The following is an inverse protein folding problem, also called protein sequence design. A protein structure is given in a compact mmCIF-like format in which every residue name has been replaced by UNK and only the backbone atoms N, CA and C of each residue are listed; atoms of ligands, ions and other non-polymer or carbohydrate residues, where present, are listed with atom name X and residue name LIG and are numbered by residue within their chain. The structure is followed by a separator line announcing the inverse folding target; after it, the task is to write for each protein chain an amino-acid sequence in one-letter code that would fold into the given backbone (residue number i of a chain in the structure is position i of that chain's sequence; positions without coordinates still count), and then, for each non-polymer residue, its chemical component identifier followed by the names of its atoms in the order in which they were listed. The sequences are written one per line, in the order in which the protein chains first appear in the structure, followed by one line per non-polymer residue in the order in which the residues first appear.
data_IF_385154979997
#
_entry.id   IF_385154979997
#
_cell.length_a   1.000
_cell.length_b   1.000
_cell.length_c   1.000
_cell.angle_alpha   90.00
_cell.angle_beta   90.00
_cell.angle_gamma   90.00
#
_symmetry.space_group_name_H-M   'P 1'
#
loop_
_entity.id
_entity.type
_entity.pdbx_description
1 polymer ?
#
# COMPACT_ATOMS: atom_id res chain seq x y z
N UNK A 1 -14.08 19.61 21.19
CA UNK A 1 -13.68 18.41 21.68
C UNK A 1 -12.92 17.47 20.63
N UNK A 2 -11.69 17.12 20.99
CA UNK A 2 -11.27 15.99 20.43
C UNK A 2 -11.59 14.41 21.31
N UNK A 3 -12.49 13.44 20.73
CA UNK A 3 -12.44 12.23 21.30
C UNK A 3 -11.47 11.17 20.87
N UNK A 4 -10.72 10.77 22.13
CA UNK A 4 -10.23 9.35 21.83
C UNK A 4 -10.86 8.16 21.31
N UNK A 5 -10.29 7.62 20.28
CA UNK A 5 -10.65 6.31 19.99
C UNK A 5 -10.26 4.80 20.30
N UNK A 6 -9.79 3.81 21.65
CA UNK A 6 -8.42 2.80 20.99
C UNK A 6 -9.49 1.72 20.15
N UNK A 7 -8.37 1.28 19.39
CA UNK A 7 -9.28 -0.34 18.99
C UNK A 7 -8.00 -1.32 18.75
N UNK A 8 -7.93 -2.39 18.45
CA UNK A 8 -6.70 -3.48 18.19
C UNK A 8 -7.37 -3.85 16.67
N UNK A 9 -6.01 -4.31 16.44
CA UNK A 9 -6.16 -4.93 14.66
C UNK A 9 -7.14 -5.54 14.74
N UNK A 10 -8.36 -5.41 13.40
CA UNK A 10 -9.26 -6.41 12.76
C UNK A 10 -10.84 -5.59 13.63
N UNK A 11 -10.57 -5.07 14.64
CA UNK A 11 -11.83 -3.99 14.98
C UNK A 11 -12.56 -3.58 13.56
N UNK A 12 -13.65 -3.36 14.28
CA UNK A 12 -14.44 -2.41 12.86
C UNK A 12 -14.57 -0.99 13.29
N UNK A 13 -14.98 0.15 13.45
CA UNK A 13 -15.24 1.07 14.25
C UNK A 13 -15.60 2.17 12.86
N UNK A 14 -16.16 2.81 13.62
CA UNK A 14 -17.05 4.18 12.96
C UNK A 14 -16.27 5.82 13.02
N UNK A 15 -16.00 6.27 11.98
CA UNK A 15 -15.68 8.23 12.25
C UNK A 15 -16.60 8.97 11.83
N UNK A 16 -17.57 9.24 12.34
CA UNK A 16 -19.16 10.14 11.78
C UNK A 16 -19.66 9.19 10.45
N UNK A 17 -19.80 9.23 9.60
CA UNK A 17 -20.09 8.15 8.70
C UNK A 17 -19.11 7.17 7.79
N UNK A 18 -17.83 7.26 8.47
CA UNK A 18 -17.04 6.77 7.76
C UNK A 18 -17.22 5.58 8.68
N UNK A 19 -17.36 4.36 8.03
CA UNK A 19 -16.77 2.83 8.50
C UNK A 19 -15.25 2.08 8.00
N UNK A 20 -14.59 2.16 9.34
CA UNK A 20 -13.23 1.75 9.42
C UNK A 20 -13.23 0.24 9.61
N UNK A 21 -12.25 -0.39 8.86
CA UNK A 21 -11.90 -1.83 8.96
C UNK A 21 -10.36 -1.82 9.33
N UNK A 22 -10.25 -2.31 10.46
CA UNK A 22 -8.96 -2.69 10.89
C UNK A 22 -8.35 -4.09 9.84
N UNK A 23 -6.81 -4.06 9.23
CA UNK A 23 -6.24 -5.18 8.93
C UNK A 23 -5.34 -5.48 9.22
N UNK A 24 -5.18 -6.60 9.87
CA UNK A 24 -3.78 -6.91 10.09
C UNK A 24 -2.34 -7.53 8.92
N UNK A 25 -1.03 -7.09 8.97
CA UNK A 25 -0.26 -6.96 8.03
C UNK A 25 0.93 -7.93 8.60
N UNK A 26 1.98 -8.48 7.54
CA UNK A 26 2.90 -8.44 8.21
C UNK A 26 3.77 -7.44 8.38
N UNK A 27 4.32 -7.00 8.29
CA UNK A 27 5.85 -5.97 9.33
C UNK A 27 6.03 -6.36 10.82
N UNK A 28 7.55 -5.91 10.77
CA UNK A 28 8.25 -5.34 11.94
C UNK A 28 7.72 -4.80 13.02
N UNK A 29 6.92 -4.93 13.06
CA UNK A 29 6.19 -3.14 14.40
C UNK A 29 5.52 -4.93 15.44
N UNK A 30 4.96 -3.80 16.57
CA UNK A 30 4.24 -5.08 17.44
C UNK A 30 3.01 -5.34 17.03
N UNK A 31 2.25 -4.33 16.61
CA UNK A 31 1.15 -5.01 15.77
C UNK A 31 0.50 -4.11 15.16
N UNK A 32 1.04 -4.11 13.64
CA UNK A 32 1.15 -3.43 12.39
C UNK A 32 -0.38 -3.32 12.28
N UNK A 33 -0.68 -2.36 11.37
CA UNK A 33 -2.66 -2.39 11.45
C UNK A 33 -2.71 -1.27 10.31
N UNK A 34 -3.44 -1.91 8.55
CA UNK A 34 -3.92 -0.78 7.81
C UNK A 34 -5.14 -1.11 7.47
N UNK A 35 -5.48 -0.19 6.99
CA UNK A 35 -6.97 0.12 7.05
C UNK A 35 -7.19 0.22 5.95
N UNK A 36 -8.82 -0.03 5.68
CA UNK A 36 -9.91 0.11 4.97
C UNK A 36 -11.11 0.78 5.63
N UNK A 37 -11.22 1.70 4.27
CA UNK A 37 -12.14 2.72 4.37
C UNK A 37 -13.67 2.34 3.89
N UNK A 38 -14.72 2.80 4.22
CA UNK A 38 -16.21 2.75 3.31
C UNK A 38 -16.84 3.89 3.81
N UNK A 39 -17.09 5.06 2.76
CA UNK A 39 -18.31 5.42 2.75
C UNK A 39 -19.29 5.51 1.68
N UNK A 40 -20.07 5.83 1.72
CA UNK A 40 -21.25 5.92 0.70
C UNK A 40 -21.39 4.32 -0.13
N UNK A 41 -20.55 3.07 -0.17
CA UNK A 41 -20.77 2.10 -0.60
C UNK A 41 -19.30 2.24 -1.46
N UNK A 42 -18.53 3.34 -1.48
CA UNK A 42 -17.32 3.59 -1.94
C UNK A 42 -16.32 3.07 -0.96
N UNK A 43 -14.81 2.34 -1.29
CA UNK A 43 -14.04 1.85 -0.63
C UNK A 43 -12.45 2.24 -0.47
N UNK A 44 -11.45 3.13 0.17
CA UNK A 44 -10.65 3.23 -0.08
C UNK A 44 -9.59 2.11 0.43
N UNK A 45 -8.42 1.78 0.43
CA UNK A 45 -7.15 0.84 0.96
C UNK A 45 -6.08 1.51 0.74
N UNK A 46 -6.09 1.72 2.23
CA UNK A 46 -4.91 2.23 2.47
C UNK A 46 -3.67 1.39 2.93
N UNK A 47 -2.71 0.77 2.55
CA UNK A 47 -1.59 -0.43 3.00
C UNK A 47 0.05 -0.02 2.73
N UNK A 48 0.01 1.04 3.79
CA UNK A 48 1.96 1.15 3.74
C UNK A 48 2.51 0.20 4.72
N UNK A 49 3.94 -0.20 4.47
CA UNK A 49 4.52 -0.62 5.87
C UNK A 49 3.70 -2.23 5.72
N UNK A 50 4.25 -2.85 4.50
CA UNK A 50 3.29 -4.42 4.18
C UNK A 50 4.60 -4.87 3.95
N UNK A 51 4.91 -6.46 4.86
CA UNK A 51 6.10 -7.01 4.55
C UNK A 51 6.15 -8.07 3.58
N UNK A 52 4.86 -9.03 3.73
CA UNK A 52 4.39 -9.57 2.66
C UNK A 52 3.11 -10.10 1.91
N UNK A 53 2.33 -10.33 0.94
CA UNK A 53 1.23 -10.16 0.24
C UNK A 53 0.81 -11.43 0.80
N UNK A 54 -0.24 -11.64 1.31
CA UNK A 54 -0.70 -12.50 2.13
C UNK A 54 -2.40 -12.93 1.83
N UNK A 55 -3.11 -13.98 1.18
CA UNK A 55 -4.12 -14.51 1.23
C UNK A 55 -5.33 -13.17 1.98
N UNK A 56 -4.80 -13.21 3.35
CA UNK A 56 -5.69 -12.32 4.52
C UNK A 56 -5.76 -10.53 3.66
N UNK A 57 -4.37 -10.70 3.09
CA UNK A 57 -4.24 -8.97 2.58
C UNK A 57 -5.32 -9.02 1.03
N UNK A 58 -4.86 -9.53 0.65
CA UNK A 58 -5.57 -9.50 -0.54
C UNK A 58 -7.30 -9.92 -0.88
N UNK A 59 -7.63 -10.35 0.00
CA UNK A 59 -9.11 -10.41 0.73
C UNK A 59 -9.78 -9.06 1.32
N UNK A 60 -8.69 -8.81 2.05
CA UNK A 60 -9.23 -7.57 2.91
C UNK A 60 -9.39 -6.15 2.04
N UNK A 61 -8.62 -6.19 0.80
CA UNK A 61 -8.34 -5.10 -0.34
C UNK A 61 -9.36 -5.16 -1.52
N UNK A 62 -10.07 -6.47 -1.64
CA UNK A 62 -11.01 -6.77 -2.69
C UNK A 62 -12.15 -5.30 -3.33
N UNK A 63 -12.42 -5.30 -3.86
CA UNK A 63 -13.76 -4.34 -4.49
C UNK A 63 -13.06 -3.03 -3.91
N UNK A 64 -11.69 -2.28 -3.87
CA UNK A 64 -11.43 -0.89 -3.53
C UNK A 64 -11.92 -0.51 -4.48
N UNK A 65 -12.17 0.82 -4.97
CA UNK A 65 -12.58 1.74 -5.56
C UNK A 65 -11.43 2.54 -5.67
N UNK A 66 -10.46 3.06 -4.59
CA UNK A 66 -9.07 3.62 -4.45
C UNK A 66 -8.20 2.65 -3.69
N UNK A 67 -6.91 2.98 -3.91
CA UNK A 67 -5.81 2.24 -3.13
C UNK A 67 -4.97 3.04 -3.22
N UNK A 68 -4.05 3.03 -2.02
CA UNK A 68 -2.60 3.84 -1.12
C UNK A 68 -1.87 2.65 -1.33
N UNK A 69 -0.67 2.58 -2.16
CA UNK A 69 0.16 1.26 -1.81
C UNK A 69 1.39 1.33 -1.65
N UNK A 70 1.83 1.01 -1.01
CA UNK A 70 3.52 1.05 -0.80
C UNK A 70 4.47 0.50 -1.63
N UNK A 71 5.31 0.99 -2.33
CA UNK A 71 6.24 0.77 -3.72
C UNK A 71 7.44 0.83 -3.27
N UNK A 72 8.45 0.10 -1.86
CA UNK A 72 9.06 0.73 -0.92
C UNK A 72 10.19 0.67 -1.67
N UNK A 73 10.89 -0.26 -2.30
CA UNK A 73 11.96 -0.51 -2.88
C UNK A 73 12.16 -1.14 -4.11
N UNK A 74 12.89 -0.91 -5.12
CA UNK A 74 13.27 -1.75 -6.00
C UNK A 74 14.31 -3.21 -5.39
N UNK A 75 14.28 -4.38 -5.72
CA UNK A 75 14.94 -5.40 -5.43
C UNK A 75 16.59 -5.54 -5.37
N UNK A 76 16.68 -5.21 -6.92
CA UNK A 76 18.01 -4.76 -7.23
C UNK A 76 19.08 -3.56 -6.59
N UNK A 77 17.92 -2.46 -6.68
CA UNK A 77 18.53 -1.39 -6.20
C UNK A 77 18.73 -1.86 -4.32
N UNK A 78 18.25 -2.39 -3.94
CA UNK A 78 18.00 -2.46 -2.40
C UNK A 78 19.98 -3.76 -2.68
N UNK A 79 19.73 -4.39 -3.33
CA UNK A 79 20.60 -5.78 -2.69
C UNK A 79 21.87 -5.05 -3.58
N UNK A 80 22.38 -4.25 -4.21
CA UNK A 80 23.50 -3.33 -4.65
C UNK A 80 23.60 -2.28 -4.02
N UNK A 81 22.91 -1.67 -3.25
CA UNK A 81 22.52 -0.88 -2.60
C UNK A 81 23.66 -0.65 -1.51
N UNK A 82 24.10 0.63 -0.87
CA UNK A 82 24.85 1.02 0.05
C UNK A 82 24.58 0.68 1.74
N UNK A 83 23.22 0.00 1.89
CA UNK A 83 22.90 -0.67 3.01
C UNK A 83 23.46 -1.40 3.54
N UNK A 84 24.02 -1.63 4.67
CA UNK A 84 24.75 -3.11 5.36
C UNK A 84 23.80 -3.97 5.54
N UNK A 85 24.18 -5.29 5.15
CA UNK A 85 23.90 -6.44 4.81
C UNK A 85 22.54 -6.96 6.22
N UNK A 86 22.09 -5.94 7.19
CA UNK A 86 21.40 -6.39 8.28
C UNK A 86 20.16 -5.94 7.68
N UNK A 87 20.54 -4.36 7.22
CA UNK A 87 19.36 -3.60 7.13
C UNK A 87 18.76 -4.36 5.57
N UNK A 88 19.35 -5.02 4.54
CA UNK A 88 18.55 -5.02 3.41
C UNK A 88 18.14 -6.76 3.73
N UNK A 89 18.35 -6.94 4.48
CA UNK A 89 17.67 -8.64 4.83
C UNK A 89 16.21 -8.41 5.72
N UNK A 90 16.39 -6.97 6.78
CA UNK A 90 15.18 -6.36 7.39
C UNK A 90 14.07 -5.49 6.25
N UNK A 91 14.50 -4.71 5.58
CA UNK A 91 13.98 -4.17 4.51
C UNK A 91 13.24 -5.30 3.45
N UNK A 92 13.95 -6.06 2.65
CA UNK A 92 13.33 -7.30 1.72
C UNK A 92 12.93 -8.05 2.38
N UNK A 93 12.57 -8.42 3.49
CA UNK A 93 12.17 -10.19 4.47
C UNK A 93 10.93 -9.77 4.54
N UNK A 94 10.14 -11.13 4.87
CA UNK A 94 8.72 -11.15 4.82
C UNK A 94 7.62 -10.14 5.48
N UNK A 95 8.80 -9.78 6.32
CA UNK A 95 8.62 -8.63 7.87
C UNK A 95 8.69 -7.03 7.44
N UNK A 96 9.43 -6.67 6.43
CA UNK A 96 9.97 -5.75 5.86
C UNK A 96 8.41 -4.71 5.31
N UNK A 97 9.28 -4.25 3.96
CA UNK A 97 8.28 -3.90 3.06
C UNK A 97 8.14 -4.32 2.10
N UNK A 98 6.92 -4.05 1.52
CA UNK A 98 6.73 -4.63 -0.54
C UNK A 98 7.60 -3.91 -1.30
N UNK A 99 8.29 -4.57 -2.29
CA UNK A 99 9.37 -4.37 -3.28
C UNK A 99 8.19 -3.88 -4.11
N UNK A 100 8.57 -3.56 -5.47
CA UNK A 100 7.57 -2.74 -6.56
C UNK A 100 6.87 -4.52 -7.03
N UNK A 101 8.08 -5.54 -7.41
CA UNK A 101 7.25 -6.51 -7.96
C UNK A 101 6.11 -6.85 -7.13
N UNK A 102 6.29 -7.15 -6.17
CA UNK A 102 5.39 -7.79 -4.91
C UNK A 102 3.96 -6.74 -5.05
N UNK A 103 4.52 -5.45 -5.21
CA UNK A 103 3.06 -4.74 -4.85
C UNK A 103 2.42 -5.25 -6.28
N UNK A 104 3.46 -5.22 -7.35
CA UNK A 104 2.53 -5.09 -8.48
C UNK A 104 1.53 -6.15 -9.06
N UNK A 105 2.52 -7.88 -8.06
CA UNK A 105 1.93 -8.80 -7.89
C UNK A 105 0.07 -9.06 -7.16
N UNK A 106 0.51 -8.07 -6.00
CA UNK A 106 -0.86 -7.82 -5.20
C UNK A 106 -1.95 -7.15 -6.02
N UNK A 107 -2.04 -5.92 -6.85
CA UNK A 107 -2.64 -5.78 -7.53
C UNK A 107 -2.83 -6.15 -8.48
N UNK A 108 -2.33 -7.19 -9.12
CA UNK A 108 -2.77 -8.30 -10.02
C UNK A 108 -3.65 -9.52 -9.65
N UNK A 109 -3.77 -9.61 -7.92
CA UNK A 109 -5.13 -10.37 -7.54
C UNK A 109 -5.88 -9.92 -7.75
N UNK A 110 -6.58 -8.33 -7.32
CA UNK A 110 -7.34 -7.52 -7.06
C UNK A 110 -8.20 -7.18 -8.70
N UNK A 111 -9.27 -7.12 -8.64
CA UNK A 111 -10.11 -6.84 -9.15
C UNK A 111 -10.15 -5.43 -9.87
N UNK A 112 -9.77 -5.03 -10.82
CA UNK A 112 -10.05 -3.42 -10.88
C UNK A 112 -11.27 -2.99 -12.19
N UNK A 113 -11.94 -3.79 -11.70
CA UNK A 113 -13.49 -3.09 -12.46
C UNK A 113 -13.96 -1.65 -12.35
N UNK A 114 -13.78 -1.79 -10.72
CA UNK A 114 -14.37 -0.64 -9.98
C UNK A 114 -13.40 -0.14 -9.36
N UNK A 115 -12.03 -0.59 -9.49
CA UNK A 115 -10.70 0.39 -9.19
C UNK A 115 -10.26 1.36 -9.89
N UNK A 116 -10.34 3.00 -9.26
CA UNK A 116 -10.37 4.58 -10.16
C UNK A 116 -8.93 4.64 -10.34
N UNK A 117 -8.71 4.27 -8.73
CA UNK A 117 -6.72 5.23 -8.20
C UNK A 117 -6.30 4.40 -7.79
N UNK A 118 -5.16 4.31 -8.08
CA UNK A 118 -3.70 3.50 -7.37
C UNK A 118 -2.98 4.62 -7.32
N UNK A 119 -2.69 5.03 -5.87
CA UNK A 119 -1.38 5.80 -5.17
C UNK A 119 -0.27 5.42 -4.89
N UNK A 120 0.74 5.20 -5.67
CA UNK A 120 2.01 4.27 -5.34
C UNK A 120 2.44 5.59 -4.04
N UNK A 121 2.61 4.86 -3.15
CA UNK A 121 3.16 6.13 -2.15
C UNK A 121 5.00 5.43 -1.32
N UNK A 122 5.19 5.61 -0.69
CA UNK A 122 6.23 5.14 0.50
C UNK A 122 7.09 4.77 -0.76
N UNK A 123 7.77 5.38 -2.03
CA UNK A 123 9.11 5.33 -2.32
C UNK A 123 10.13 5.84 -1.47
N UNK A 124 11.10 4.44 -1.79
CA UNK A 124 12.75 4.45 -1.27
C UNK A 124 13.14 5.76 -1.99
N UNK A 125 14.08 6.70 -1.49
CA UNK A 125 14.37 7.66 -2.49
C UNK A 125 16.06 6.95 -2.35
N UNK A 126 16.65 5.66 -1.93
CA UNK A 126 17.68 5.46 -1.72
C UNK A 126 17.66 4.02 -2.54
N UNK A 127 16.67 3.35 -2.35
CA UNK A 127 16.43 1.88 -3.11
C UNK A 127 15.54 1.88 -4.10
N UNK A 128 14.84 2.96 -4.69
CA UNK A 128 14.23 2.83 -5.64
C UNK A 128 14.18 3.78 -6.44
N UNK A 129 13.23 3.69 -7.68
CA UNK A 129 13.10 5.20 -8.14
C UNK A 129 11.83 5.12 -8.80
N UNK A 130 11.12 5.97 -9.22
CA UNK A 130 9.90 6.27 -9.86
C UNK A 130 9.98 5.71 -11.13
N UNK A 131 10.63 5.77 -11.67
CA UNK A 131 11.17 4.76 -12.93
C UNK A 131 10.47 3.11 -12.90
N UNK A 132 11.32 2.79 -11.39
CA UNK A 132 11.18 1.53 -11.38
C UNK A 132 10.19 1.09 -10.90
N UNK A 133 8.87 2.01 -10.36
CA UNK A 133 7.85 1.73 -10.05
C UNK A 133 6.90 1.71 -10.54
N UNK A 134 6.82 2.86 -11.82
CA UNK A 134 6.06 3.32 -12.96
C UNK A 134 6.08 1.80 -13.68
N UNK A 135 7.35 1.15 -14.24
CA UNK A 135 7.74 -0.43 -15.04
C UNK A 135 7.05 -1.27 -14.28
N UNK A 136 6.49 -1.44 -12.97
CA UNK A 136 6.04 -2.61 -12.34
C UNK A 136 4.68 -2.17 -12.14
N UNK A 137 4.12 -0.89 -12.77
CA UNK A 137 2.64 -1.22 -12.10
C UNK A 137 2.36 -0.68 -13.71
N UNK A 138 3.24 -0.47 -14.52
CA UNK A 138 2.61 -0.63 -15.91
C UNK A 138 2.45 -2.46 -16.31
N UNK A 139 3.42 -3.43 -16.11
CA UNK A 139 3.14 -4.70 -16.07
C UNK A 139 2.43 -5.23 -15.32
N UNK A 140 1.59 -4.87 -14.40
CA UNK A 140 0.10 -5.10 -13.49
C UNK A 140 -1.02 -4.67 -14.45
N UNK A 141 -1.14 -3.30 -14.58
CA UNK A 141 -2.22 -2.91 -15.03
C UNK A 141 -1.85 -2.11 -16.08
N UNK A 142 -1.27 -2.72 -17.51
CA UNK A 142 -1.07 -2.60 -18.96
C UNK A 142 -1.20 -0.62 -18.86
N UNK A 143 -1.15 0.21 -17.87
CA UNK A 143 -1.81 1.60 -18.15
C UNK A 143 -1.18 1.89 -17.24
N UNK A 144 -0.99 3.56 -17.14
CA UNK A 144 -0.67 4.38 -16.03
C UNK A 144 -1.71 5.16 -15.66
N UNK A 145 -3.02 5.43 -16.30
CA UNK A 145 -3.55 6.23 -16.92
C UNK A 145 -4.66 6.25 -15.18
N UNK A 146 -4.64 5.27 -14.21
CA UNK A 146 -5.09 5.32 -12.68
C UNK A 146 -3.86 5.20 -11.62
N UNK A 147 -2.75 5.82 -12.40
CA UNK A 147 -2.06 5.52 -10.90
C UNK A 147 -1.47 7.11 -10.62
N UNK A 148 -1.51 7.23 -9.48
CA UNK A 148 -0.74 8.97 -9.31
C UNK A 148 0.37 8.53 -8.40
N UNK A 149 1.42 8.83 -8.64
CA UNK A 149 2.77 8.81 -7.46
C UNK A 149 2.87 9.78 -6.21
N UNK A 150 2.50 9.56 -4.84
CA UNK A 150 3.00 10.31 -3.56
C UNK A 150 4.15 10.15 -3.22
N UNK A 151 5.17 11.25 -3.20
CA UNK A 151 6.12 11.36 -3.67
C UNK A 151 6.46 12.36 -2.22
N UNK A 152 7.83 11.62 -1.99
CA UNK A 152 8.17 12.63 0.27
C UNK A 152 8.22 13.87 0.13
N UNK A 153 8.16 14.32 -1.42
CA UNK A 153 8.26 15.89 -1.24
C UNK A 153 7.11 16.71 -1.51
N UNK A 154 6.21 15.94 -2.53
CA UNK A 154 4.74 16.31 -3.26
C UNK A 154 3.87 15.26 -3.05
N UNK A 155 3.06 15.79 -2.23
CA UNK A 155 1.74 15.19 -2.27
C UNK A 155 0.92 15.08 -3.61
N UNK A 156 -0.15 14.14 -3.56
CA UNK A 156 -1.35 14.34 -4.55
C UNK A 156 -2.57 15.37 -4.21
N UNK A 157 -3.20 16.08 -5.25
CA UNK A 157 -4.76 16.43 -5.54
C UNK A 157 -5.40 15.52 -5.15
N UNK A 158 -6.66 16.19 -4.56
CA UNK A 158 -7.99 15.08 -4.68
C UNK A 158 -8.52 14.67 -5.69
N UNK A 159 -8.89 12.94 -5.73
CA UNK A 159 -8.96 11.90 -6.57
C UNK A 159 -10.51 11.81 -6.56
N UNK A 160 -10.95 11.73 -7.46
CA UNK A 160 -12.39 11.31 -7.62
C UNK A 160 -13.04 9.89 -7.65
N UNK A 161 -13.05 9.57 -6.93
CA UNK A 161 -13.74 7.93 -7.35
C UNK A 161 -15.08 7.65 -7.34
N UNK A 162 -15.50 8.40 -7.83
CA UNK A 162 -17.29 8.32 -8.58
C UNK A 162 -17.88 7.04 -9.32
#
# INVERSE_FOLDING_TARGET
SHRLLQFNCGDLFTIGELAVTTVAVPHDAAEPCQFRFEYAGRHLGVLTDLGSVTPHVVDSYRGCHGLLLEFNHDYDMLMTGEYPEHLKRRVGGDWGHLNNTQSAELLGQLDHGELRHVVAAHISEKNNSRAHAEQALEDALGSLERVVFAAQGEGFSWLDVS
#
